data_IF_416978524646
#
_entry.id   IF_416978524646
#
_cell.length_a   1.000
_cell.length_b   1.000
_cell.length_c   1.000
_cell.angle_alpha   90.00
_cell.angle_beta   90.00
_cell.angle_gamma   90.00
#
_symmetry.space_group_name_H-M   'P 1'
#
loop_
_entity.id
_entity.type
_entity.pdbx_description
1 polymer ?
#
# COMPACT_ATOMS: atom_id res chain seq x y z
N UNK A 1 52.63 -3.68 -18.93
CA UNK A 1 51.23 -3.20 -17.96
C UNK A 1 50.01 -3.03 -18.62
N UNK A 2 49.25 -4.34 -18.01
CA UNK A 2 48.05 -4.90 -18.32
C UNK A 2 46.73 -3.86 -18.60
N UNK A 3 45.49 -3.85 -18.18
CA UNK A 3 44.65 -2.69 -18.78
C UNK A 3 44.24 -2.72 -17.50
N UNK A 4 44.13 -3.52 -16.35
CA UNK A 4 43.70 -3.18 -15.11
C UNK A 4 44.90 -2.49 -14.52
N UNK A 5 46.31 -2.32 -14.38
CA UNK A 5 47.03 -1.61 -14.08
C UNK A 5 47.11 -0.53 -14.50
N UNK A 6 46.97 0.26 -16.19
CA UNK A 6 46.30 1.33 -16.43
C UNK A 6 45.59 2.14 -15.85
N UNK A 7 44.47 1.43 -15.35
CA UNK A 7 43.29 1.62 -15.05
C UNK A 7 43.35 2.15 -13.61
N UNK A 8 43.94 1.18 -12.70
CA UNK A 8 44.85 1.76 -11.65
C UNK A 8 45.51 2.86 -11.34
N UNK A 9 46.62 2.86 -12.20
CA UNK A 9 47.35 3.92 -12.20
C UNK A 9 46.54 5.04 -12.00
N UNK A 10 46.11 4.86 -13.40
CA UNK A 10 44.76 7.05 -13.80
C UNK A 10 44.13 7.11 -12.30
N UNK A 11 43.58 6.00 -11.60
CA UNK A 11 42.76 6.35 -10.82
C UNK A 11 43.83 6.64 -9.47
N UNK A 12 44.49 5.87 -8.68
CA UNK A 12 45.76 6.59 -8.28
C UNK A 12 45.85 7.90 -8.32
N UNK A 13 46.20 8.70 -9.69
CA UNK A 13 47.17 9.61 -9.61
C UNK A 13 45.89 10.73 -9.54
N UNK A 14 44.54 10.60 -9.92
CA UNK A 14 43.50 11.06 -10.06
C UNK A 14 43.31 11.35 -8.42
N UNK A 15 43.49 10.35 -7.42
CA UNK A 15 43.13 10.61 -6.35
C UNK A 15 44.61 11.53 -5.35
N UNK A 16 45.29 11.41 -6.33
CA UNK A 16 46.80 12.24 -5.93
C UNK A 16 46.77 13.71 -6.35
N UNK A 17 46.09 14.43 -7.43
CA UNK A 17 45.84 15.41 -8.15
C UNK A 17 44.92 16.05 -6.96
N UNK A 18 43.74 15.35 -6.55
CA UNK A 18 42.91 15.95 -5.73
C UNK A 18 43.42 16.61 -4.72
N UNK A 19 45.17 16.17 -4.11
CA UNK A 19 45.62 16.62 -2.67
C UNK A 19 46.62 17.98 -2.95
N UNK A 20 47.37 17.32 -4.40
CA UNK A 20 48.34 17.90 -4.78
C UNK A 20 48.11 18.37 -6.47
N UNK A 21 48.90 19.30 -6.93
CA UNK A 21 49.32 19.82 -8.38
C UNK A 21 50.26 18.80 -9.13
N UNK A 22 49.99 17.48 -9.54
CA UNK A 22 50.87 16.75 -10.11
C UNK A 22 50.84 16.87 -11.78
N UNK A 23 51.81 16.58 -12.64
CA UNK A 23 51.40 17.07 -14.01
C UNK A 23 50.62 15.92 -14.95
N UNK A 24 49.67 16.78 -15.94
CA UNK A 24 49.03 16.24 -16.59
C UNK A 24 49.04 14.41 -17.34
N UNK A 25 48.66 13.36 -17.53
CA UNK A 25 49.02 12.30 -18.12
C UNK A 25 48.96 12.47 -19.65
N UNK A 26 49.82 11.34 -19.85
CA UNK A 26 50.82 11.52 -21.33
C UNK A 26 49.11 10.84 -21.93
N UNK A 27 48.28 11.26 -22.24
CA UNK A 27 46.44 10.19 -22.59
C UNK A 27 46.12 11.51 -22.67
N UNK A 28 44.98 11.45 -23.96
CA UNK A 28 43.81 12.57 -23.97
C UNK A 28 42.95 12.25 -22.82
N UNK A 29 42.30 13.85 -22.68
CA UNK A 29 41.59 13.48 -21.28
C UNK A 29 40.18 12.58 -21.72
N UNK A 30 39.24 12.29 -22.99
CA UNK A 30 38.44 11.47 -22.78
C UNK A 30 38.94 9.76 -22.32
N UNK A 31 40.05 9.36 -22.55
CA UNK A 31 40.61 8.10 -22.21
C UNK A 31 40.79 8.62 -20.60
N UNK A 32 41.89 9.62 -20.12
CA UNK A 32 41.71 9.72 -19.05
C UNK A 32 40.40 9.19 -17.84
N UNK A 33 39.33 10.19 -18.00
CA UNK A 33 37.92 10.32 -17.65
C UNK A 33 37.58 8.99 -17.81
N UNK A 34 37.31 7.86 -18.90
CA UNK A 34 37.17 6.77 -19.04
C UNK A 34 37.46 5.51 -18.02
N UNK A 35 39.04 6.04 -17.56
CA UNK A 35 39.48 5.11 -16.69
C UNK A 35 39.34 5.36 -15.54
N UNK A 36 39.14 6.86 -15.33
CA UNK A 36 38.41 6.99 -14.03
C UNK A 36 37.19 6.23 -13.91
N UNK A 37 36.84 6.39 -14.63
CA UNK A 37 35.11 6.13 -14.55
C UNK A 37 35.30 4.36 -14.39
N UNK A 38 35.61 3.85 -15.03
CA UNK A 38 35.47 2.06 -15.01
C UNK A 38 36.34 1.92 -13.43
N UNK A 39 37.49 2.62 -13.27
CA UNK A 39 38.38 2.27 -11.98
C UNK A 39 36.98 2.38 -10.72
N UNK A 40 36.47 3.42 -10.67
CA UNK A 40 35.73 3.91 -9.41
C UNK A 40 34.25 3.25 -9.68
N UNK A 41 34.07 2.40 -10.44
CA UNK A 41 32.18 2.43 -10.89
C UNK A 41 32.13 1.06 -11.76
N UNK A 42 33.27 0.04 -12.05
CA UNK A 42 33.12 -1.08 -12.97
C UNK A 42 33.57 -2.25 -11.36
N UNK A 43 32.12 -2.98 -11.09
CA UNK A 43 32.69 -4.25 -10.15
C UNK A 43 34.19 -4.71 -10.15
N UNK A 44 34.50 -5.33 -8.80
CA UNK A 44 35.72 -5.85 -8.71
C UNK A 44 35.45 -6.79 -9.58
N UNK A 45 34.91 -8.05 -9.29
CA UNK A 45 34.80 -9.04 -10.56
C UNK A 45 34.57 -9.09 -12.01
N UNK A 46 34.49 -8.07 -12.04
CA UNK A 46 34.43 -7.20 -13.96
C UNK A 46 36.08 -6.90 -14.24
N UNK A 47 36.76 -6.19 -13.48
CA UNK A 47 37.61 -5.87 -13.44
C UNK A 47 38.85 -6.65 -13.66
N UNK A 48 38.56 -7.82 -13.29
CA UNK A 48 39.42 -9.10 -13.51
C UNK A 48 38.97 -9.53 -14.77
N UNK A 49 38.28 -9.40 -15.53
CA UNK A 49 37.75 -9.52 -17.02
C UNK A 49 38.81 -8.81 -17.69
N UNK A 50 39.06 -7.57 -17.40
CA UNK A 50 39.83 -6.51 -18.22
C UNK A 50 40.92 -7.08 -19.38
N UNK A 51 41.82 -8.64 -18.75
CA UNK A 51 43.14 -8.86 -18.81
C UNK A 51 42.74 -10.43 -19.72
N UNK A 52 41.63 -10.70 -19.31
CA UNK A 52 41.19 -11.96 -20.29
C UNK A 52 41.40 -12.11 -21.14
N UNK A 53 41.26 -12.79 -22.16
CA UNK A 53 41.10 -13.43 -23.54
C UNK A 53 39.57 -14.46 -23.72
N UNK A 54 39.29 -14.08 -24.79
CA UNK A 54 38.25 -14.52 -25.63
C UNK A 54 37.15 -13.81 -25.24
N UNK A 55 35.87 -14.69 -24.91
CA UNK A 55 34.66 -14.26 -24.84
C UNK A 55 34.50 -13.71 -23.22
N UNK A 56 35.17 -14.06 -22.17
CA UNK A 56 35.03 -13.78 -21.02
C UNK A 56 36.25 -12.22 -20.84
N UNK A 57 36.66 -11.74 -21.80
CA UNK A 57 37.36 -10.62 -21.98
C UNK A 57 36.06 -9.32 -21.83
N UNK A 58 36.59 -8.00 -20.78
CA UNK A 58 35.73 -6.98 -21.36
C UNK A 58 36.41 -5.90 -21.82
N UNK A 59 36.14 -5.55 -23.33
CA UNK A 59 36.66 -4.64 -24.03
C UNK A 59 36.67 -3.25 -22.64
N UNK A 60 37.76 -2.48 -22.78
CA UNK A 60 37.40 -1.01 -22.29
C UNK A 60 36.12 0.21 -23.00
N UNK A 61 35.66 -0.59 -24.39
CA UNK A 61 34.97 0.44 -24.67
C UNK A 61 33.16 -0.37 -23.69
N UNK A 62 33.02 -1.66 -23.94
CA UNK A 62 32.11 -2.63 -23.21
C UNK A 62 31.77 -1.99 -21.52
N UNK A 63 33.28 -2.22 -20.72
CA UNK A 63 33.27 -1.72 -19.45
C UNK A 63 32.48 -0.22 -19.05
N UNK A 64 32.98 0.60 -20.21
CA UNK A 64 32.64 2.23 -20.18
C UNK A 64 31.24 2.41 -19.99
N UNK A 65 30.54 1.87 -21.27
CA UNK A 65 29.33 1.53 -21.56
C UNK A 65 28.51 0.89 -20.28
N UNK A 66 29.26 0.17 -19.80
CA UNK A 66 28.37 -0.49 -18.83
C UNK A 66 28.68 -0.11 -17.36
N UNK A 67 29.62 0.76 -17.03
CA UNK A 67 29.54 1.56 -15.79
C UNK A 67 28.45 2.80 -16.06
N UNK A 68 28.28 3.32 -17.19
CA UNK A 68 27.60 4.32 -17.54
C UNK A 68 26.20 3.85 -17.29
N UNK A 69 25.47 2.77 -18.05
CA UNK A 69 24.52 2.03 -17.86
C UNK A 69 23.84 2.03 -16.82
N UNK A 70 24.47 1.08 -15.65
CA UNK A 70 24.59 0.76 -14.13
C UNK A 70 25.61 1.21 -13.30
N UNK A 71 24.85 1.45 -11.97
CA UNK A 71 26.05 1.69 -11.27
C UNK A 71 26.13 0.87 -10.20
N UNK A 72 25.18 -0.60 -9.82
CA UNK A 72 25.08 -1.65 -9.24
C UNK A 72 26.04 -2.77 -9.69
N UNK A 73 27.03 -3.01 -8.83
CA UNK A 73 27.81 -4.47 -9.34
C UNK A 73 26.91 -5.77 -9.61
N UNK A 74 25.88 -5.92 -8.85
CA UNK A 74 24.92 -7.23 -9.40
C UNK A 74 24.45 -6.94 -10.60
N UNK A 75 24.08 -6.04 -10.73
CA UNK A 75 23.64 -5.42 -12.60
C UNK A 75 24.57 -5.62 -13.26
N UNK A 76 25.63 -5.29 -12.68
CA UNK A 76 26.74 -5.19 -14.05
C UNK A 76 27.22 -6.36 -14.31
N UNK A 77 27.27 -7.17 -12.88
CA UNK A 77 27.33 -8.73 -13.47
C UNK A 77 26.30 -10.04 -14.17
N UNK A 78 25.38 -9.30 -14.04
CA UNK A 78 23.67 -9.68 -14.69
C UNK A 78 23.95 -8.99 -16.50
N UNK A 79 24.16 -7.91 -16.15
CA UNK A 79 23.98 -7.36 -18.10
C UNK A 79 25.54 -8.37 -18.52
N UNK A 80 26.73 -8.48 -17.87
CA UNK A 80 27.85 -8.94 -18.49
C UNK A 80 27.56 -10.35 -18.81
N UNK A 81 26.66 -11.32 -17.82
CA UNK A 81 27.20 -12.53 -18.34
C UNK A 81 25.96 -12.70 -19.22
N UNK A 82 24.94 -12.20 -19.67
CA UNK A 82 23.93 -12.14 -21.06
C UNK A 82 24.53 -11.84 -21.79
N UNK A 83 25.46 -10.68 -22.15
CA UNK A 83 26.19 -10.62 -23.26
C UNK A 83 27.52 -11.25 -23.74
N UNK A 84 27.92 -11.75 -22.70
CA UNK A 84 29.47 -12.23 -22.62
C UNK A 84 29.71 -12.82 -24.07
N UNK A 85 28.29 -13.70 -24.21
CA UNK A 85 28.63 -14.76 -25.44
C UNK A 85 28.29 -14.22 -26.85
N UNK A 86 27.81 -12.91 -27.03
CA UNK A 86 27.97 -11.83 -28.32
C UNK A 86 29.09 -11.37 -28.60
N UNK A 87 29.17 -11.21 -30.28
CA UNK A 87 30.39 -10.09 -30.78
C UNK A 87 30.37 -9.14 -30.07
N UNK A 88 31.07 -8.24 -30.13
CA UNK A 88 32.07 -7.04 -29.29
C UNK A 88 30.62 -5.86 -29.31
N UNK A 89 30.50 -5.75 -30.57
CA UNK A 89 29.09 -4.83 -30.96
C UNK A 89 28.19 -4.64 -30.71
N UNK A 90 27.76 -6.14 -30.66
CA UNK A 90 26.38 -6.54 -30.52
C UNK A 90 26.37 -6.46 -28.74
N UNK A 91 27.30 -6.92 -28.13
CA UNK A 91 27.51 -6.35 -26.65
C UNK A 91 26.90 -5.25 -26.11
N UNK A 92 28.08 -3.93 -26.80
CA UNK A 92 27.74 -3.05 -26.43
C UNK A 92 26.12 -2.47 -26.79
N UNK A 93 25.62 -2.66 -28.03
CA UNK A 93 24.10 -2.26 -28.18
C UNK A 93 23.07 -2.68 -27.65
N UNK A 94 23.50 -4.39 -27.07
CA UNK A 94 22.55 -5.00 -26.14
C UNK A 94 22.64 -4.54 -24.51
N UNK A 95 23.42 -3.58 -24.10
CA UNK A 95 23.47 -3.17 -22.56
C UNK A 95 21.96 -2.61 -22.10
N UNK A 96 21.44 -1.78 -23.30
CA UNK A 96 20.10 -0.80 -22.91
C UNK A 96 18.99 -1.71 -23.33
N UNK A 97 19.20 -2.70 -23.52
CA UNK A 97 18.02 -3.84 -23.23
C UNK A 97 17.91 -4.58 -21.61
N UNK A 98 19.01 -4.54 -21.08
CA UNK A 98 18.81 -4.77 -19.68
C UNK A 98 18.69 -4.14 -18.92
N UNK A 99 19.11 -2.76 -19.09
CA UNK A 99 18.90 -1.17 -18.06
C UNK A 99 17.48 -1.07 -18.41
N UNK A 100 16.34 -1.09 -18.63
CA UNK A 100 15.11 -0.78 -18.63
C UNK A 100 14.85 -1.25 -17.35
N UNK A 101 14.12 -0.03 -16.13
CA UNK A 101 13.13 -0.46 -15.29
C UNK A 101 11.84 -1.07 -15.61
N UNK A 102 11.65 -2.67 -14.87
CA UNK A 102 10.35 -3.14 -14.80
C UNK A 102 8.95 -2.60 -14.61
N UNK A 103 9.45 -1.11 -13.90
CA UNK A 103 8.14 -0.35 -13.00
C UNK A 103 7.96 0.48 -13.82
N UNK A 104 8.92 1.30 -14.39
CA UNK A 104 8.20 2.52 -14.85
C UNK A 104 8.64 2.56 -16.88
N UNK A 105 9.57 1.85 -17.68
CA UNK A 105 9.83 1.69 -18.55
C UNK A 105 10.80 2.53 -18.96
N UNK A 106 11.91 2.83 -17.41
CA UNK A 106 12.43 4.22 -18.16
C UNK A 106 14.37 3.52 -17.99
N UNK A 107 15.22 3.43 -18.95
CA UNK A 107 16.58 3.53 -18.78
C UNK A 107 17.40 4.12 -17.56
N UNK A 108 17.18 3.42 -16.42
CA UNK A 108 18.07 4.05 -14.76
C UNK A 108 19.18 3.37 -14.70
N UNK A 109 20.27 4.15 -13.99
CA UNK A 109 21.46 3.46 -13.62
C UNK A 109 21.80 3.15 -13.04
N UNK A 110 20.69 3.49 -11.78
CA UNK A 110 20.35 2.92 -10.32
C UNK A 110 19.53 2.29 -10.04
N UNK A 111 19.84 0.37 -10.38
CA UNK A 111 18.74 -0.61 -9.98
C UNK A 111 19.17 -1.23 -9.10
N UNK A 112 18.29 -1.69 -8.36
CA UNK A 112 18.88 -2.77 -7.18
C UNK A 112 17.58 -4.21 -7.91
N UNK A 113 18.66 -5.12 -7.61
CA UNK A 113 17.98 -6.62 -7.38
C UNK A 113 17.31 -7.37 -6.29
N UNK A 114 16.04 -7.33 -6.71
CA UNK A 114 15.07 -7.75 -5.60
C UNK A 114 15.19 -8.94 -5.06
N UNK A 115 14.73 -9.37 -3.76
CA UNK A 115 15.81 -10.75 -3.05
C UNK A 115 14.41 -11.70 -3.71
N UNK A 116 13.43 -11.65 -4.17
CA UNK A 116 12.44 -12.32 -3.77
C UNK A 116 11.97 -13.19 -5.61
N UNK A 117 12.09 -12.36 -6.48
CA UNK A 117 11.77 -12.52 -7.70
C UNK A 117 13.20 -12.40 -8.62
N UNK A 118 14.11 -11.82 -8.26
CA UNK A 118 15.59 -11.78 -8.58
C UNK A 118 15.27 -10.71 -9.96
N UNK A 119 14.41 -9.58 -9.93
CA UNK A 119 14.43 -8.44 -10.75
C UNK A 119 15.15 -7.46 -11.01
N UNK A 120 15.40 -6.21 -11.68
CA UNK A 120 15.70 -5.18 -11.16
C UNK A 120 14.69 -4.23 -11.55
N UNK A 121 14.61 -3.47 -10.18
CA UNK A 121 13.87 -1.98 -10.41
C UNK A 121 14.83 -0.84 -10.32
N UNK A 122 14.33 0.39 -10.50
CA UNK A 122 15.38 1.63 -10.25
C UNK A 122 14.60 1.59 -8.80
N UNK A 123 15.58 2.41 -8.01
CA UNK A 123 15.49 3.20 -6.95
C UNK A 123 14.49 4.08 -6.44
N UNK A 124 13.99 4.76 -7.80
CA UNK A 124 13.49 5.66 -7.51
C UNK A 124 11.57 5.19 -7.51
N UNK A 125 11.68 4.06 -7.96
CA UNK A 125 10.41 3.37 -8.03
C UNK A 125 10.26 2.67 -6.95
N UNK A 126 11.22 2.30 -6.29
CA UNK A 126 11.15 1.11 -5.26
C UNK A 126 10.73 2.40 -4.07
N UNK A 127 11.67 3.27 -4.05
CA UNK A 127 11.31 4.17 -2.79
C UNK A 127 9.51 4.98 -3.57
N UNK A 128 8.86 5.50 -4.47
CA UNK A 128 7.79 5.78 -4.63
C UNK A 128 6.53 4.87 -4.30
N UNK A 129 7.03 3.16 -4.43
CA UNK A 129 6.56 2.05 -4.21
C UNK A 129 6.36 2.06 -2.94
N UNK A 130 7.49 2.21 -1.82
CA UNK A 130 7.26 2.24 -0.47
C UNK A 130 6.42 3.47 0.21
N UNK A 131 6.71 4.68 -0.10
CA UNK A 131 5.79 5.37 -0.10
C UNK A 131 4.88 5.51 -0.43
N UNK A 132 4.27 5.04 -1.42
CA UNK A 132 2.46 4.84 -1.97
C UNK A 132 2.18 3.74 -0.64
N UNK A 133 2.31 2.77 0.02
CA UNK A 133 1.99 1.83 0.52
C UNK A 133 1.95 2.43 1.83
N UNK A 134 2.69 3.25 2.04
CA UNK A 134 2.79 4.00 3.74
C UNK A 134 2.12 4.53 3.94
N UNK A 135 1.75 5.38 3.18
CA UNK A 135 0.76 6.92 3.30
C UNK A 135 -0.82 6.36 2.39
N UNK A 136 -1.21 5.23 2.31
CA UNK A 136 -2.05 4.60 1.65
C UNK A 136 -3.13 4.36 2.60
N UNK A 137 -4.14 4.41 2.19
CA UNK A 137 -5.75 4.49 3.30
C UNK A 137 -5.53 2.96 3.92
N UNK A 138 -5.51 1.59 3.58
CA UNK A 138 -5.02 1.09 3.72
C UNK A 138 -3.47 0.16 3.97
N UNK A 139 -2.97 0.01 4.69
CA UNK A 139 -1.57 -0.46 5.20
C UNK A 139 -1.31 -1.78 5.02
N UNK A 140 -0.66 -2.18 3.59
CA UNK A 140 -1.18 -3.76 3.38
C UNK A 140 0.75 -3.92 3.49
N UNK A 141 1.65 -3.36 3.96
CA UNK A 141 3.07 -3.87 4.39
C UNK A 141 3.94 -3.46 2.94
N UNK A 142 5.25 -3.79 3.17
CA UNK A 142 6.46 -3.65 1.92
C UNK A 142 5.82 -4.59 1.26
N UNK A 143 5.37 -5.14 -0.23
CA UNK A 143 5.95 -6.27 -0.37
C UNK A 143 6.39 -5.99 -2.33
N UNK A 144 7.21 -6.64 -2.78
CA UNK A 144 7.30 -6.58 -4.07
C UNK A 144 6.57 -6.06 -5.08
N UNK A 145 6.79 -4.78 -5.56
CA UNK A 145 5.73 -4.53 -6.78
C UNK A 145 5.37 -5.53 -7.64
N UNK A 146 6.28 -6.47 -8.13
CA UNK A 146 6.11 -7.45 -9.41
C UNK A 146 5.77 -8.70 -8.56
N UNK A 147 6.24 -9.27 -7.57
CA UNK A 147 5.53 -10.45 -7.29
C UNK A 147 4.57 -10.53 -6.02
N UNK A 148 4.35 -9.68 -5.32
CA UNK A 148 3.48 -9.36 -4.16
C UNK A 148 3.98 -9.58 -3.09
N UNK A 149 5.55 -10.58 -2.73
CA UNK A 149 6.39 -11.19 -1.88
C UNK A 149 6.74 -9.93 -0.99
N UNK A 150 6.25 -9.92 0.64
CA UNK A 150 7.53 -9.85 1.72
C UNK A 150 8.71 -9.37 1.66
N UNK A 151 9.19 -7.89 1.86
CA UNK A 151 10.34 -7.32 1.37
C UNK A 151 11.09 -7.99 2.99
N UNK A 152 11.78 -8.92 2.88
CA UNK A 152 12.80 -8.96 4.00
C UNK A 152 13.67 -7.54 4.77
N UNK A 153 13.31 -8.08 6.09
CA UNK A 153 14.14 -6.63 6.77
C UNK A 153 15.21 -6.38 6.19
N UNK A 154 16.60 -6.94 5.95
CA UNK A 154 17.95 -7.07 5.77
C UNK A 154 17.74 -6.53 4.61
N UNK A 155 16.96 -6.62 3.66
CA UNK A 155 17.17 -5.87 1.65
C UNK A 155 17.05 -4.34 2.78
N UNK A 156 15.65 -4.12 3.41
CA UNK A 156 15.23 -2.84 3.95
C UNK A 156 16.31 -2.03 4.16
N UNK A 157 16.59 -2.84 5.36
CA UNK A 157 18.20 -2.12 6.21
C UNK A 157 19.03 -2.09 4.83
N UNK A 158 19.53 -2.69 4.15
CA UNK A 158 20.47 -2.43 3.28
C UNK A 158 20.22 -0.99 2.12
N UNK A 159 18.93 -1.24 2.11
CA UNK A 159 18.72 0.70 1.47
C UNK A 159 18.33 1.82 2.09
N UNK A 160 17.93 1.50 3.64
CA UNK A 160 18.04 2.35 4.22
C UNK A 160 18.64 2.55 5.52
N UNK A 161 19.95 1.81 5.68
CA UNK A 161 20.31 2.10 7.06
C UNK A 161 21.55 3.02 6.86
N UNK A 162 22.01 3.58 7.96
CA UNK A 162 23.22 4.71 8.11
C UNK A 162 24.23 3.59 8.00
N UNK A 163 25.35 3.85 6.56
CA UNK A 163 26.43 3.59 6.13
C UNK A 163 27.40 3.06 7.58
N UNK A 164 27.34 1.80 7.98
CA UNK A 164 28.22 0.81 8.37
C UNK A 164 27.45 -0.79 8.72
N UNK A 165 26.78 -1.07 7.91
CA UNK A 165 26.33 -2.06 8.10
C UNK A 165 26.08 -3.60 7.01
N UNK A 166 26.06 -3.05 5.68
CA UNK A 166 26.70 -3.28 4.73
C UNK A 166 27.57 -2.55 3.45
N UNK A 167 28.92 -2.76 3.09
CA UNK A 167 29.20 -1.82 2.23
C UNK A 167 29.34 -2.21 0.78
N UNK A 168 28.57 -3.15 0.45
CA UNK A 168 28.00 -3.50 -0.65
C UNK A 168 26.84 -2.40 -1.43
N UNK A 169 26.06 -1.88 -0.38
CA UNK A 169 24.94 -0.79 -1.07
C UNK A 169 25.58 0.37 -0.84
N UNK A 170 26.19 0.90 -0.27
CA UNK A 170 27.27 2.04 -0.60
C UNK A 170 26.97 3.17 -2.21
N UNK A 171 27.45 2.11 -3.00
CA UNK A 171 27.39 2.87 -4.38
C UNK A 171 26.35 3.56 -5.01
N UNK A 172 25.03 3.75 -4.09
CA UNK A 172 24.02 5.15 -4.32
C UNK A 172 23.66 5.68 -3.55
N UNK A 173 24.09 5.45 -2.27
CA UNK A 173 24.40 6.48 -1.33
C UNK A 173 25.07 7.94 -1.13
N UNK A 174 26.32 7.93 -2.37
CA UNK A 174 27.28 9.03 -2.56
C UNK A 174 26.12 9.97 -3.35
N UNK A 175 25.17 9.37 -4.22
CA UNK A 175 24.45 10.08 -5.40
C UNK A 175 24.16 11.27 -4.86
N UNK A 176 24.36 12.20 -5.00
CA UNK A 176 23.69 13.87 -4.68
C UNK A 176 21.97 12.91 -4.89
N UNK A 177 21.33 12.73 -5.69
CA UNK A 177 19.98 12.67 -5.86
C UNK A 177 19.15 11.93 -4.37
N UNK A 178 20.03 10.57 -3.97
CA UNK A 178 19.43 9.91 -2.60
C UNK A 178 20.21 10.35 -1.68
N UNK A 179 21.04 10.94 -1.27
CA UNK A 179 21.89 11.91 -0.70
C UNK A 179 21.23 12.64 0.12
N UNK A 180 20.73 13.69 -0.53
CA UNK A 180 19.54 14.91 -0.48
C UNK A 180 18.71 14.18 0.32
N UNK A 181 18.05 13.15 -0.32
CA UNK A 181 16.45 12.83 0.67
C UNK A 181 16.64 11.62 1.46
N UNK A 182 18.15 11.51 2.23
CA UNK A 182 18.10 10.63 2.69
C UNK A 182 17.40 10.66 3.97
N UNK A 183 17.72 11.79 4.09
CA UNK A 183 16.35 12.14 6.04
C UNK A 183 15.02 11.67 5.38
N UNK A 184 14.40 11.68 4.33
CA UNK A 184 13.24 11.55 4.08
C UNK A 184 13.07 10.03 4.15
N UNK A 185 13.85 9.27 3.29
CA UNK A 185 14.14 7.78 3.14
C UNK A 185 13.94 6.86 4.42
N UNK A 186 14.68 7.52 5.58
CA UNK A 186 14.53 7.12 7.06
C UNK A 186 13.58 7.39 7.38
N UNK A 187 12.66 8.65 7.40
CA UNK A 187 11.64 8.84 7.95
C UNK A 187 10.44 7.67 7.21
N UNK A 188 10.24 7.76 5.99
CA UNK A 188 9.71 6.59 5.87
C UNK A 188 9.82 5.17 6.63
N UNK A 189 10.89 4.92 6.07
CA UNK A 189 11.18 3.66 7.05
C UNK A 189 11.11 3.52 8.48
N UNK A 190 10.93 4.73 9.17
CA UNK A 190 10.65 4.99 10.81
C UNK A 190 9.15 4.79 10.99
N UNK A 191 8.14 5.43 9.77
CA UNK A 191 6.80 5.85 9.94
C UNK A 191 6.21 4.41 9.54
N UNK A 192 6.82 3.30 8.71
CA UNK A 192 6.69 1.96 8.25
C UNK A 192 6.79 1.19 9.69
N UNK A 193 7.94 1.38 10.26
CA UNK A 193 8.06 0.29 11.80
C UNK A 193 7.27 0.87 12.73
N UNK A 194 6.95 2.24 12.70
CA UNK A 194 5.65 2.77 13.51
C UNK A 194 4.32 1.72 13.36
N UNK A 195 4.09 2.22 12.05
CA UNK A 195 2.69 1.38 11.90
C UNK A 195 2.62 -0.09 11.90
N UNK A 196 3.79 -1.11 12.03
CA UNK A 196 3.83 -2.18 12.06
C UNK A 196 3.81 -2.54 13.54
N UNK A 197 4.51 -2.31 14.34
CA UNK A 197 4.46 -1.89 15.77
C UNK A 197 2.94 -1.78 16.82
N UNK A 198 2.36 -1.07 16.31
CA UNK A 198 0.88 -1.08 16.31
C UNK A 198 -0.04 -2.12 16.49
N UNK A 199 -0.13 -2.45 14.86
CA UNK A 199 -0.31 -3.80 14.25
C UNK A 199 -0.04 -5.03 14.96
N UNK A 200 1.69 -5.48 15.19
CA UNK A 200 1.74 -6.50 16.49
C UNK A 200 1.32 -5.95 17.76
N UNK A 201 0.69 -4.86 18.45
CA UNK A 201 -0.06 -4.54 19.47
C UNK A 201 -1.47 -5.41 19.96
N UNK A 202 -2.28 -4.43 18.17
CA UNK A 202 -3.29 -5.22 17.69
C UNK A 202 -4.27 -6.51 17.32
N UNK A 203 -3.10 -6.77 17.06
CA UNK A 203 -3.00 -8.25 16.46
C UNK A 203 -2.44 -9.82 17.46
N UNK A 204 -1.79 -8.95 18.32
CA UNK A 204 -1.57 -9.77 19.29
C UNK A 204 -0.45 -10.83 19.32
N UNK A 205 0.06 -10.45 17.72
CA UNK A 205 1.05 -11.31 17.30
C UNK A 205 2.34 -10.52 16.65
N UNK A 206 3.53 -11.13 16.79
CA UNK A 206 5.00 -10.28 16.35
C UNK A 206 5.36 -10.44 14.96
N UNK A 207 5.80 -9.97 14.73
CA UNK A 207 6.52 -10.46 13.15
C UNK A 207 7.81 -11.25 13.16
N UNK A 208 7.59 -12.17 12.37
CA UNK A 208 8.63 -13.49 12.46
C UNK A 208 9.78 -12.81 12.18
N UNK A 209 11.30 -13.62 11.93
CA UNK A 209 12.21 -13.10 11.87
C UNK A 209 12.41 -13.36 10.06
N UNK A 210 11.97 -13.51 9.76
CA UNK A 210 11.47 -12.98 8.05
C UNK A 210 11.25 -12.34 7.80
N UNK A 211 10.91 -11.63 8.50
CA UNK A 211 9.77 -9.94 8.90
C UNK A 211 8.29 -10.45 7.17
N UNK A 212 7.52 -12.05 7.59
CA UNK A 212 6.37 -11.63 7.18
C UNK A 212 5.39 -10.99 7.73
N UNK A 213 5.06 -9.84 6.90
CA UNK A 213 4.08 -9.31 7.29
C UNK A 213 2.54 -9.78 7.19
N UNK A 214 2.51 -10.96 6.42
CA UNK A 214 0.99 -11.36 6.52
C UNK A 214 1.26 -12.17 7.63
N UNK A 215 2.18 -12.69 8.23
CA UNK A 215 1.45 -13.14 10.10
C UNK A 215 0.81 -12.46 10.88
N UNK A 216 0.94 -11.17 10.80
CA UNK A 216 0.16 -10.01 11.24
C UNK A 216 -0.60 -9.43 11.28
N UNK A 217 -0.85 -9.84 9.79
CA UNK A 217 -2.35 -8.83 9.25
C UNK A 217 -3.50 -9.92 9.17
N UNK A 218 -4.61 -9.41 10.02
CA UNK A 218 -5.94 -10.59 9.57
C UNK A 218 -6.53 -10.39 8.32
N UNK A 219 -6.76 -11.57 7.64
CA UNK A 219 -7.48 -11.57 6.64
C UNK A 219 -8.72 -11.17 6.39
N UNK A 220 -9.49 -11.05 7.35
CA UNK A 220 -10.96 -10.11 7.50
C UNK A 220 -10.65 -8.90 7.97
N UNK A 221 -9.85 -8.46 8.05
CA UNK A 221 -9.57 -6.84 8.58
C UNK A 221 -9.05 -5.79 7.51
N UNK A 222 -9.28 -4.60 7.17
CA UNK A 222 -8.41 -3.28 7.05
C UNK A 222 -7.73 -3.11 8.10
N UNK A 223 -6.59 -2.72 7.86
CA UNK A 223 -5.23 -1.97 8.91
C UNK A 223 -5.06 -0.45 8.38
N UNK A 224 -5.36 0.63 9.07
CA UNK A 224 -4.93 2.43 8.23
C UNK A 224 -4.83 3.03 9.47
N UNK A 225 -4.10 3.57 9.08
CA UNK A 225 -3.57 4.76 9.89
C UNK A 225 -4.81 6.22 9.94
N UNK A 226 -4.69 6.04 11.50
CA UNK A 226 -5.48 7.82 11.44
C UNK A 226 -4.99 9.17 10.90
N UNK A 227 -5.52 9.74 9.78
CA UNK A 227 -4.45 10.77 9.03
C UNK A 227 -4.25 12.01 9.76
N UNK A 228 -5.05 12.51 10.79
CA UNK A 228 -5.03 13.67 11.91
C UNK A 228 -3.98 13.15 13.08
N UNK A 229 -3.68 12.19 13.16
CA UNK A 229 -2.42 12.09 13.89
C UNK A 229 -1.08 11.46 13.19
N UNK A 230 -1.29 11.48 12.25
CA UNK A 230 -0.16 10.44 11.08
C UNK A 230 0.27 10.95 10.84
N UNK A 231 1.85 12.17 11.13
CA UNK A 231 2.41 13.53 10.52
C UNK A 231 3.13 12.91 9.28
N UNK A 232 2.70 13.90 8.32
CA UNK A 232 3.32 13.65 6.77
C UNK A 232 4.73 13.31 6.80
N UNK A 233 5.30 12.21 5.99
CA UNK A 233 6.89 12.31 5.79
C UNK A 233 7.46 13.71 5.31
N UNK A 234 8.63 14.14 5.98
CA UNK A 234 9.27 14.98 5.75
C UNK A 234 10.70 14.94 5.87
N UNK A 235 12.34 15.88 5.45
CA UNK A 235 13.16 16.26 5.78
C UNK A 235 13.37 16.33 6.89
N UNK A 236 12.44 16.12 8.19
CA UNK A 236 13.36 16.43 9.31
C UNK A 236 13.62 15.61 10.21
N UNK A 237 14.89 15.80 10.44
CA UNK A 237 15.87 14.49 11.21
C UNK A 237 14.84 14.54 12.63
N UNK A 238 14.12 15.25 13.24
CA UNK A 238 13.82 15.02 14.67
C UNK A 238 12.12 14.41 14.66
N UNK A 239 11.33 13.95 13.29
CA UNK A 239 9.92 13.49 13.21
C UNK A 239 10.05 12.23 13.83
N UNK A 240 9.05 12.34 15.17
CA UNK A 240 8.25 11.17 15.92
C UNK A 240 7.11 10.56 15.26
N UNK A 241 7.39 9.74 15.13
CA UNK A 241 6.06 8.14 14.96
C UNK A 241 5.18 7.71 15.77
N UNK A 242 6.04 8.34 17.21
CA UNK A 242 5.54 7.24 18.53
C UNK A 242 4.03 7.37 18.59
N UNK A 243 3.10 8.79 18.59
CA UNK A 243 1.88 9.23 18.54
C UNK A 243 1.04 8.91 17.29
N UNK A 244 1.48 7.87 16.19
CA UNK A 244 0.97 7.00 15.20
C UNK A 244 -0.59 6.50 15.82
N UNK A 245 -2.04 6.33 15.66
CA UNK A 245 -2.62 5.50 16.35
C UNK A 245 -3.28 4.95 14.74
N UNK A 246 -3.28 3.14 14.51
CA UNK A 246 -3.76 2.52 13.49
C UNK A 246 -5.17 1.61 14.40
N UNK A 247 -5.86 1.94 13.34
CA UNK A 247 -7.26 1.47 13.50
C UNK A 247 -7.55 0.19 12.56
N UNK A 248 -8.56 -0.70 12.54
CA UNK A 248 -9.43 -1.53 11.98
C UNK A 248 -10.58 -1.83 11.72
N UNK A 249 -10.91 -2.08 10.46
CA UNK A 249 -12.06 -1.97 9.85
C UNK A 249 -12.36 -3.56 9.49
N UNK A 250 -13.53 -4.54 9.72
CA UNK A 250 -14.07 -5.47 9.35
C UNK A 250 -14.20 -5.57 8.01
N UNK A 251 -13.53 -6.42 6.87
CA UNK A 251 -14.07 -6.32 5.70
C UNK A 251 -15.14 -6.64 5.42
N UNK A 252 -16.23 -6.83 6.30
CA UNK A 252 -17.66 -7.63 5.65
C UNK A 252 -18.09 -6.37 6.42
N UNK A 253 -17.77 -5.36 6.66
CA UNK A 253 -18.74 -3.98 7.29
C UNK A 253 -18.27 -2.78 6.12
N UNK A 254 -17.77 -2.83 5.05
CA UNK A 254 -17.17 -2.02 4.03
C UNK A 254 -18.21 -2.27 2.65
N UNK A 255 -18.58 -1.04 2.11
CA UNK A 255 -19.94 -1.20 0.92
C UNK A 255 -18.96 -1.45 -0.30
N UNK A 256 -19.40 -1.74 -1.02
CA UNK A 256 -18.73 -2.13 -2.37
C UNK A 256 -19.87 -1.50 -3.37
N UNK A 257 -19.13 -0.34 -3.85
CA UNK A 257 -19.70 0.25 -5.05
C UNK A 257 -19.29 -0.35 -6.20
N UNK A 258 -20.32 -1.10 -6.93
CA UNK A 258 -19.90 -1.62 -8.52
C UNK A 258 -18.81 -2.43 -8.10
N UNK A 259 -18.93 -3.46 -7.18
CA UNK A 259 -17.28 -4.27 -6.54
C UNK A 259 -16.41 -3.88 -6.31
N UNK A 260 -16.30 -2.75 -6.31
CA UNK A 260 -14.86 -1.63 -5.50
C UNK A 260 -15.36 -1.41 -4.09
N UNK A 261 -14.31 -1.85 -3.19
CA UNK A 261 -14.00 -1.71 -1.81
C UNK A 261 -13.90 0.06 -1.81
N UNK A 262 -14.87 0.40 -1.33
CA UNK A 262 -14.95 1.92 -0.93
C UNK A 262 -14.28 2.23 0.30
N UNK A 263 -12.94 2.98 0.81
CA UNK A 263 -12.41 3.13 1.83
C UNK A 263 -12.20 4.91 2.20
N UNK A 264 -12.35 5.18 3.26
CA UNK A 264 -11.88 6.47 3.51
C UNK A 264 -11.35 6.77 4.50
N UNK A 265 -10.54 7.53 4.69
CA UNK A 265 -9.78 8.28 5.86
C UNK A 265 -10.14 8.13 7.46
N UNK A 266 -11.48 8.58 7.23
CA UNK A 266 -12.50 8.88 8.64
C UNK A 266 -13.17 7.57 9.27
N UNK A 267 -12.71 6.60 8.21
CA UNK A 267 -13.12 5.37 8.79
C UNK A 267 -11.86 4.74 9.95
N UNK A 268 -11.02 5.10 9.70
CA UNK A 268 -9.34 4.78 10.48
C UNK A 268 -9.37 5.95 11.75
N UNK A 269 -9.98 6.78 11.97
CA UNK A 269 -9.66 8.05 12.73
C UNK A 269 -9.87 7.70 14.11
N UNK A 270 -8.65 7.94 14.73
CA UNK A 270 -8.76 7.46 16.68
C UNK A 270 -9.14 8.06 17.49
N UNK A 271 -9.97 7.59 18.30
CA UNK A 271 -11.23 8.08 19.02
C UNK A 271 -10.37 10.04 19.86
N UNK A 272 -9.54 10.07 19.95
CA UNK A 272 -8.60 11.36 20.40
C UNK A 272 -8.81 12.67 19.02
N UNK A 273 -8.79 11.66 17.72
CA UNK A 273 -8.60 12.77 16.90
C UNK A 273 -10.03 12.75 16.20
N UNK A 274 -11.07 12.37 16.68
CA UNK A 274 -12.65 12.08 16.67
C UNK A 274 -13.12 13.31 16.92
N UNK A 275 -13.96 14.09 15.76
CA UNK A 275 -15.02 15.57 16.66
C UNK A 275 -16.38 14.84 16.69
N UNK A 276 -16.25 15.05 18.35
CA UNK A 276 -17.73 15.05 18.98
C UNK A 276 -18.81 14.45 18.56
N UNK A 277 -18.93 14.51 16.88
CA UNK A 277 -20.24 14.48 16.31
C UNK A 277 -20.57 13.16 15.49
N UNK A 278 -19.25 11.98 15.36
CA UNK A 278 -19.45 11.08 14.65
C UNK A 278 -20.44 9.82 15.58
N UNK A 279 -22.18 9.83 15.83
CA UNK A 279 -22.82 8.99 16.46
C UNK A 279 -22.41 7.60 15.92
N UNK A 280 -21.78 6.55 16.68
CA UNK A 280 -21.52 5.68 16.58
C UNK A 280 -22.51 4.77 17.26
N UNK A 281 -23.93 3.92 16.99
CA UNK A 281 -24.45 3.09 17.70
C UNK A 281 -24.27 1.96 17.70
N UNK A 282 -24.48 1.37 18.64
CA UNK A 282 -24.08 -0.48 19.00
C UNK A 282 -25.07 -1.13 18.29
N UNK A 283 -24.90 -2.45 17.12
CA UNK A 283 -25.83 -3.09 16.79
C UNK A 283 -26.28 -3.87 17.50
N UNK A 284 -27.62 -4.23 18.26
CA UNK A 284 -28.01 -4.74 18.99
C UNK A 284 -28.43 -5.75 19.44
N UNK A 285 -28.22 -6.39 18.15
CA UNK A 285 -27.91 -8.08 18.41
C UNK A 285 -26.50 -8.76 18.32
N UNK A 286 -25.68 -8.31 17.28
CA UNK A 286 -24.19 -8.89 17.57
C UNK A 286 -22.82 -8.16 18.32
N UNK A 287 -23.81 -6.55 18.43
CA UNK A 287 -22.81 -5.50 19.24
C UNK A 287 -21.87 -4.85 18.89
N UNK A 288 -21.70 -4.68 17.56
CA UNK A 288 -20.70 -4.38 16.78
C UNK A 288 -20.84 -2.78 16.78
N UNK A 289 -19.82 -1.92 16.83
CA UNK A 289 -19.89 -0.68 16.66
C UNK A 289 -19.17 -0.05 15.21
N UNK A 290 -20.59 0.21 14.59
CA UNK A 290 -20.37 1.01 13.08
C UNK A 290 -20.76 2.44 12.95
N UNK A 291 -19.83 2.73 12.29
CA UNK A 291 -20.46 4.09 11.58
C UNK A 291 -22.14 3.94 10.58
N UNK A 292 -23.01 5.02 10.65
CA UNK A 292 -23.97 4.60 9.52
C UNK A 292 -23.94 4.76 8.21
N UNK A 293 -24.06 3.91 7.62
CA UNK A 293 -23.86 3.63 6.16
C UNK A 293 -24.75 4.53 5.70
N UNK A 294 -23.89 4.80 4.69
CA UNK A 294 -25.23 5.68 3.73
C UNK A 294 -26.55 5.12 2.94
N UNK A 295 -27.59 5.49 2.65
CA UNK A 295 -28.44 4.60 2.57
C UNK A 295 -29.41 3.68 3.39
N UNK A 296 -29.25 3.72 4.55
CA UNK A 296 -29.76 2.46 5.77
C UNK A 296 -30.63 4.06 6.82
N UNK A 297 -32.08 3.49 7.12
CA UNK A 297 -32.59 3.89 7.91
C UNK A 297 -32.75 3.23 9.46
N UNK A 298 -33.63 3.98 9.90
CA UNK A 298 -33.49 3.36 11.55
C UNK A 298 -35.04 2.91 11.96
N UNK A 299 -34.82 2.04 12.64
CA UNK A 299 -36.26 1.59 13.36
C UNK A 299 -36.04 1.01 14.70
N UNK A 300 -36.91 1.57 15.49
CA UNK A 300 -36.76 1.40 16.91
C UNK A 300 -37.74 0.00 17.14
N UNK A 301 -36.71 -0.96 17.72
CA UNK A 301 -37.56 -2.14 18.11
C UNK A 301 -38.12 -2.06 19.49
N UNK A 302 -38.63 -2.30 20.10
CA UNK A 302 -39.76 -1.87 21.31
C UNK A 302 -38.86 -1.88 22.85
N UNK A 303 -37.65 -2.65 22.89
CA UNK A 303 -36.84 -2.66 24.13
C UNK A 303 -35.87 -1.61 23.95
N UNK A 304 -36.03 -0.71 23.45
CA UNK A 304 -34.86 0.66 22.78
C UNK A 304 -33.59 -0.08 22.33
N UNK A 305 -33.90 -0.85 21.26
CA UNK A 305 -32.65 -1.25 20.72
C UNK A 305 -33.15 -0.51 19.12
N UNK A 306 -31.76 -0.09 18.76
CA UNK A 306 -31.92 0.95 17.33
C UNK A 306 -31.20 -0.61 16.42
N UNK A 307 -32.03 -0.87 15.27
CA UNK A 307 -31.94 -1.42 14.35
C UNK A 307 -31.37 -0.90 13.12
N UNK A 308 -30.66 -0.81 11.74
CA UNK A 308 -30.55 -0.49 10.65
C UNK A 308 -31.28 -1.65 9.69
N UNK A 309 -31.88 -0.47 8.83
CA UNK A 309 -32.49 -1.08 7.99
C UNK A 309 -31.79 -0.74 6.96
N UNK A 310 -30.73 -1.66 6.22
CA UNK A 310 -29.57 -1.07 4.92
C UNK A 310 -30.70 -1.58 3.58
N UNK A 311 -30.61 -0.48 2.35
CA UNK A 311 -31.36 -0.95 1.44
C UNK A 311 -30.38 -2.31 0.77
N UNK A 312 -29.66 -2.87 1.27
CA UNK A 312 -29.15 -3.68 0.59
C UNK A 312 -28.84 -5.46 0.66
N UNK A 313 -29.22 -6.31 0.23
CA UNK A 313 -29.62 -7.66 0.40
C UNK A 313 -28.89 -8.54 1.01
N UNK A 314 -29.56 -9.15 2.47
CA UNK A 314 -29.18 -10.16 2.79
C UNK A 314 -29.11 -11.87 2.39
N UNK A 315 -28.17 -12.94 2.42
CA UNK A 315 -28.76 -13.84 1.72
C UNK A 315 -29.64 -14.53 2.60
N UNK A 316 -30.65 -15.52 1.63
CA UNK A 316 -31.31 -16.65 1.94
C UNK A 316 -31.54 -17.54 2.25
N UNK A 317 -30.65 -17.30 3.78
CA UNK A 317 -29.98 -18.55 4.69
C UNK A 317 -31.25 -17.76 6.42
N UNK A 318 -31.25 -18.75 7.43
CA UNK A 318 -32.45 -18.56 8.32
C UNK A 318 -31.18 -17.14 9.39
N UNK A 319 -29.80 -17.00 8.97
CA UNK A 319 -29.50 -16.30 9.60
C UNK A 319 -29.73 -14.48 9.17
N UNK A 320 -30.07 -14.55 8.21
CA UNK A 320 -30.34 -13.36 7.39
C UNK A 320 -32.26 -13.16 7.26
N UNK A 321 -32.98 -11.96 7.90
CA UNK A 321 -34.27 -11.80 7.89
C UNK A 321 -35.38 -12.31 6.61
N UNK A 322 -34.41 -13.02 5.40
CA UNK A 322 -35.12 -13.26 4.43
C UNK A 322 -36.27 -14.16 4.13
N UNK A 323 -36.16 -15.13 5.18
CA UNK A 323 -37.10 -16.17 5.68
C UNK A 323 -38.44 -16.16 5.52
N UNK A 324 -38.82 -14.36 5.57
CA UNK A 324 -40.29 -14.06 5.96
C UNK A 324 -40.83 -13.71 4.12
N UNK A 325 -40.14 -14.16 3.41
CA UNK A 325 -40.86 -13.76 1.85
C UNK A 325 -40.41 -14.46 0.96
N UNK A 326 -41.85 -15.36 0.15
CA UNK A 326 -41.59 -16.02 -0.49
C UNK A 326 -41.79 -15.38 -1.77
N UNK A 327 -40.84 -15.54 -2.43
CA UNK A 327 -40.57 -14.94 -4.28
C UNK A 327 -40.98 -15.77 -5.22
N UNK A 328 -41.92 -15.73 -6.41
CA UNK A 328 -42.52 -16.71 -7.03
C UNK A 328 -41.89 -17.18 -7.85
N UNK A 329 -42.25 -17.81 -9.16
CA UNK A 329 -41.51 -18.82 -10.12
C UNK A 329 -41.44 -17.14 -11.20
N UNK A 330 -40.15 -16.87 -11.84
CA UNK A 330 -39.69 -15.76 -12.70
C UNK A 330 -40.06 -14.68 -12.33
N UNK A 331 -39.88 -14.27 -10.77
CA UNK A 331 -39.65 -12.75 -10.35
C UNK A 331 -38.11 -13.11 -9.90
N UNK A 332 -36.88 -11.83 -10.43
CA UNK A 332 -35.88 -12.00 -9.81
C UNK A 332 -36.17 -11.17 -8.47
N UNK A 333 -34.51 -11.02 -7.71
CA UNK A 333 -34.55 -9.81 -6.32
C UNK A 333 -34.32 -8.82 -7.11
N UNK A 334 -34.58 -8.14 -8.31
CA UNK A 334 -34.51 -6.93 -9.14
C UNK A 334 -35.71 -6.59 -9.65
N UNK A 335 -36.87 -7.10 -9.27
CA UNK A 335 -37.63 -6.38 -9.86
C UNK A 335 -38.77 -5.50 -9.23
N UNK A 336 -39.09 -4.21 -9.74
CA UNK A 336 -39.64 -3.07 -8.99
C UNK A 336 -40.98 -2.90 -8.79
N UNK A 337 -41.25 -4.36 -8.70
CA UNK A 337 -42.94 -4.36 -8.24
C UNK A 337 -43.24 -4.39 -6.83
N UNK A 338 -43.76 -4.00 -6.76
CA UNK A 338 -44.09 -4.05 -4.99
C UNK A 338 -44.58 -4.95 -4.19
N UNK A 339 -43.61 -5.55 -3.06
CA UNK A 339 -43.77 -7.24 -2.55
C UNK A 339 -45.48 -7.19 -2.03
N UNK A 340 -45.54 -8.33 -3.00
CA UNK A 340 -47.05 -8.81 -2.37
C UNK A 340 -46.68 -10.11 -1.45
N UNK A 341 -47.01 -10.05 -0.68
CA UNK A 341 -47.03 -11.43 0.26
C UNK A 341 -48.38 -12.48 -0.88
N UNK A 342 -47.80 -13.77 -0.73
CA UNK A 342 -48.49 -14.64 -1.68
C UNK A 342 -49.70 -15.50 -0.63
N UNK A 343 -48.58 -15.97 0.43
CA UNK A 343 -48.65 -16.87 1.02
C UNK A 343 -50.05 -16.59 2.40
N UNK A 344 -50.58 -15.18 2.69
CA UNK A 344 -51.24 -14.84 3.14
C UNK A 344 -52.75 -14.69 2.30
N UNK A 345 -53.56 -15.74 2.11
CA UNK A 345 -54.90 -15.52 1.60
C UNK A 345 -55.92 -14.93 2.01
N UNK A 346 -55.65 -14.43 3.43
CA UNK A 346 -56.41 -13.58 3.41
C UNK A 346 -55.94 -12.51 4.66
N UNK A 347 -55.09 -11.62 4.41
CA UNK A 347 -54.63 -10.37 4.67
C UNK A 347 -53.78 -9.74 3.71
N UNK A 348 -53.36 -8.31 4.02
CA UNK A 348 -53.22 -7.24 3.14
C UNK A 348 -52.26 -7.02 2.56
N UNK A 349 -52.45 -6.54 1.39
CA UNK A 349 -51.57 -7.15 0.02
C UNK A 349 -50.69 -5.80 -0.17
N UNK A 350 -50.26 -5.32 0.77
CA UNK A 350 -49.46 -3.56 0.80
C UNK A 350 -49.40 -3.17 2.36
N UNK A 351 -48.32 -2.31 1.98
CA UNK A 351 -47.92 -1.57 3.55
C UNK A 351 -49.17 -0.99 3.58
N UNK A 352 -49.56 -1.35 5.15
CA UNK A 352 -50.62 -0.77 5.54
C UNK A 352 -50.57 0.34 6.22
N UNK A 353 -51.44 1.37 6.16
CA UNK A 353 -51.55 2.73 6.82
C UNK A 353 -51.76 2.52 8.51
N UNK A 354 -52.29 1.43 9.17
CA UNK A 354 -52.36 1.05 9.73
C UNK A 354 -51.99 -0.53 10.25
N UNK A 355 -51.06 -1.22 11.18
CA UNK A 355 -51.11 -2.75 11.07
C UNK A 355 -51.53 -2.92 12.43
N UNK A 356 -52.59 -4.01 12.69
CA UNK A 356 -53.17 -4.50 13.47
C UNK A 356 -53.30 -6.29 13.85
N UNK A 357 -51.83 -6.60 13.48
CA UNK A 357 -51.01 -8.13 13.65
C UNK A 357 -51.30 -8.09 15.23
N UNK A 358 -51.51 -9.35 15.79
CA UNK A 358 -51.09 -9.64 16.49
C UNK A 358 -49.50 -9.47 18.17
N UNK A 359 -48.78 -9.29 17.18
CA UNK A 359 -47.58 -8.90 17.51
C UNK A 359 -47.06 -7.45 17.56
N UNK A 360 -48.30 -6.76 16.87
CA UNK A 360 -48.35 -4.64 17.17
C UNK A 360 -49.17 -4.51 17.92
N UNK A 361 -50.02 -4.95 18.16
CA UNK A 361 -51.04 -4.77 19.16
C UNK A 361 -50.59 -4.46 20.21
N UNK A 362 -51.05 -3.23 20.97
CA UNK A 362 -49.74 -2.47 22.30
C UNK A 362 -48.57 -1.74 21.62
N UNK A 363 -48.42 -1.61 20.40
CA UNK A 363 -47.24 -1.00 20.20
C UNK A 363 -47.35 0.90 19.65
N UNK A 364 -46.26 1.78 19.82
CA UNK A 364 -46.95 3.03 19.84
C UNK A 364 -46.79 3.08 18.10
N UNK A 365 -47.04 4.12 17.61
CA UNK A 365 -47.26 4.18 15.78
C UNK A 365 -46.07 4.53 15.41
N UNK A 366 -45.74 4.37 14.27
CA UNK A 366 -44.67 5.29 13.63
C UNK A 366 -45.05 6.09 12.42
N UNK A 367 -44.32 7.26 12.27
CA UNK A 367 -44.97 7.87 11.75
C UNK A 367 -44.09 8.12 9.89
N UNK A 368 -45.28 8.27 9.18
CA UNK A 368 -44.96 7.58 7.77
C UNK A 368 -43.80 8.24 6.86
N UNK A 369 -44.06 9.70 7.65
CA UNK A 369 -42.76 10.49 6.59
C UNK A 369 -41.30 10.79 7.69
N UNK A 370 -40.00 10.75 7.24
CA UNK A 370 -39.21 9.81 7.98
C UNK A 370 -38.43 11.51 9.10
N UNK A 371 -39.45 13.39 8.40
CA UNK A 371 -38.72 14.11 9.20
C UNK A 371 -39.90 14.69 9.91
N UNK A 372 -40.94 14.09 10.30
CA UNK A 372 -41.85 14.77 11.66
C UNK A 372 -41.48 14.45 12.72
N UNK A 373 -41.31 15.62 13.07
CA UNK A 373 -40.43 16.24 14.68
C UNK A 373 -41.59 16.30 15.86
N UNK A 374 -43.05 16.14 15.66
CA UNK A 374 -44.29 16.52 16.31
C UNK A 374 -44.40 14.47 17.33
N UNK A 375 -44.26 15.29 17.84
CA UNK A 375 -44.31 13.82 18.99
C UNK A 375 -45.16 14.45 19.77
N UNK A 376 -45.90 13.00 20.48
CA UNK A 376 -47.27 13.01 20.60
C UNK A 376 -47.21 12.55 22.20
N UNK A 377 -47.65 13.32 23.49
CA UNK A 377 -47.17 12.72 24.71
C UNK A 377 -49.00 11.56 24.72
N UNK A 378 -48.36 10.59 25.47
CA UNK A 378 -48.78 8.93 25.24
C UNK A 378 -50.40 9.20 25.56
N UNK A 379 -50.97 10.27 26.08
CA UNK A 379 -52.49 10.39 27.08
C UNK A 379 -53.48 10.67 26.23
N UNK A 380 -53.54 11.03 24.82
CA UNK A 380 -54.69 11.33 24.60
C UNK A 380 -55.33 10.49 22.38
N UNK A 381 -56.83 9.78 23.40
CA UNK A 381 -57.17 8.80 22.19
C UNK A 381 -57.86 9.37 20.99
N UNK A 382 -56.77 10.46 20.05
CA UNK A 382 -57.71 11.06 18.97
C UNK A 382 -56.37 10.70 17.99
N UNK A 383 -55.94 9.26 17.66
CA UNK A 383 -55.22 8.40 16.60
C UNK A 383 -55.13 8.81 15.25
N UNK A 384 -56.05 10.24 14.79
CA UNK A 384 -56.24 10.46 13.23
C UNK A 384 -56.10 12.49 12.70
N UNK A 385 -55.91 13.03 13.53
CA UNK A 385 -55.98 14.45 13.13
C UNK A 385 -54.42 15.28 12.56
N UNK A 386 -53.26 14.65 13.16
CA UNK A 386 -52.12 14.93 12.99
C UNK A 386 -51.45 14.63 11.69
N UNK A 387 -51.54 13.90 10.79
CA UNK A 387 -50.97 13.48 9.94
C UNK A 387 -51.65 14.18 8.32
N UNK A 388 -52.14 15.27 8.52
CA UNK A 388 -52.30 15.37 7.32
C UNK A 388 -52.06 17.04 7.15
N UNK A 389 -50.99 17.39 7.64
CA UNK A 389 -50.38 19.28 7.75
C UNK A 389 -48.86 18.89 7.22
N UNK A 390 -48.32 17.28 6.68
CA UNK A 390 -46.88 17.25 6.08
C UNK A 390 -46.63 16.72 4.88
#
# INVERSE_FOLDING_TARGET
>A
MSILEKITEVNHQHALQFNIHIGTPKMSLVTYEKYIRIGKYLDYELKCCLDLKGKDKISIGLADKLVKSSRNPDHQNFIFNHVKHLKNKERINKIDEFTECTLCCENQPFQIKLPCCEDFVCLDCIYKHFETVTNDIVFTGWNCPLCCSPIQELFLKSIFAKSHINPINYWFIKEHKYSSRRIYHLNLWRKMKAILRKIERISHRRIDSAFNIHSILSPDKYYGVCSICCPPIDNNRFRSYRRIQVNTIEKQCVNAEGDLVVLNNEMFQCEPCRESSIEFKKCPHCGIRTLRPDGCNYVICGDHRWCFICNERLPKDHNGHNVHYWMGPGSSAFSNECRRSVDFQDGPHHVLDNCNCQYCIGGAPLCKNIDCMNRTQPNNNQWYSFCQNC
#
